data_IF_840401363714
#
_entry.id   IF_840401363714
#
_cell.length_a   1.000
_cell.length_b   1.000
_cell.length_c   1.000
_cell.angle_alpha   90.00
_cell.angle_beta   90.00
_cell.angle_gamma   90.00
#
_symmetry.space_group_name_H-M   'P 1'
#
loop_
_entity.id
_entity.type
_entity.pdbx_description
1 polymer ?
#
# COMPACT_ATOMS: atom_id res chain seq x y z
N UNK A 1 18.58 21.46 -4.05
CA UNK A 1 17.57 21.18 -5.28
C UNK A 1 17.36 19.33 -4.60
N UNK A 2 17.97 18.83 -3.77
CA UNK A 2 17.60 17.08 -3.19
C UNK A 2 16.62 17.20 -2.27
N UNK A 3 16.80 18.09 -1.63
CA UNK A 3 15.59 17.49 -0.04
C UNK A 3 14.08 17.81 -1.16
N UNK A 4 13.49 18.81 -1.79
CA UNK A 4 12.39 19.01 -2.23
C UNK A 4 11.65 17.23 -3.33
N UNK A 5 12.52 16.54 -3.54
CA UNK A 5 11.91 15.55 -4.34
C UNK A 5 11.92 13.94 -3.66
N UNK A 6 12.54 14.38 -2.70
CA UNK A 6 13.18 12.87 -1.71
C UNK A 6 11.52 13.82 -0.71
N UNK A 7 10.82 14.35 -0.45
CA UNK A 7 9.48 14.91 0.61
C UNK A 7 8.64 13.75 -0.60
N UNK A 8 8.42 14.88 -1.85
CA UNK A 8 7.56 14.30 -2.92
C UNK A 8 6.98 12.99 -3.38
N UNK A 9 8.05 12.70 -3.51
CA UNK A 9 8.22 10.96 -3.37
C UNK A 9 7.98 10.11 -2.74
N UNK A 10 8.06 10.89 -0.68
CA UNK A 10 7.45 10.22 0.00
C UNK A 10 6.07 10.74 0.53
N UNK A 11 5.81 11.52 0.04
CA UNK A 11 4.47 12.00 0.25
C UNK A 11 3.46 10.99 -1.16
N UNK A 12 4.01 11.26 -1.93
CA UNK A 12 3.29 9.87 -2.73
C UNK A 12 3.39 8.44 -2.46
N UNK A 13 4.44 7.72 -1.91
CA UNK A 13 4.53 6.52 -0.91
C UNK A 13 3.10 6.82 0.08
N UNK A 14 3.13 7.80 0.51
CA UNK A 14 2.22 7.83 1.74
C UNK A 14 0.77 7.70 1.43
N UNK A 15 0.37 8.74 -0.05
CA UNK A 15 -0.53 8.76 -0.19
C UNK A 15 -1.07 7.30 -0.83
N UNK A 16 0.15 6.37 -1.58
CA UNK A 16 -0.34 5.11 -1.77
C UNK A 16 -0.90 4.29 -1.18
N UNK A 17 0.22 4.53 -0.01
CA UNK A 17 -0.02 3.50 1.40
C UNK A 17 -1.65 4.07 1.45
N UNK A 18 -2.15 4.76 2.00
CA UNK A 18 -3.45 5.19 2.46
C UNK A 18 -4.26 4.96 1.86
N UNK A 19 -4.70 4.99 0.51
CA UNK A 19 -5.53 4.14 -0.39
C UNK A 19 -5.22 2.95 -0.73
N UNK A 20 -4.10 2.36 -0.17
CA UNK A 20 -4.11 0.89 -0.03
C UNK A 20 -4.98 0.11 0.85
N UNK A 21 -4.75 0.98 2.09
CA UNK A 21 -4.94 0.75 3.46
C UNK A 21 -6.83 0.74 3.56
N UNK A 22 -7.21 2.15 2.95
CA UNK A 22 -8.55 2.49 2.84
C UNK A 22 -9.61 0.85 2.11
N UNK A 23 -8.77 0.68 1.08
CA UNK A 23 -9.28 -0.58 0.08
C UNK A 23 -9.56 -1.82 0.77
N UNK A 24 -8.45 -2.16 1.63
CA UNK A 24 -8.47 -3.11 2.61
C UNK A 24 -9.58 -3.45 3.68
N UNK A 25 -9.70 -1.95 3.99
CA UNK A 25 -10.77 -1.71 5.04
C UNK A 25 -12.38 -1.61 4.67
N UNK A 26 -12.03 -0.85 3.23
CA UNK A 26 -13.66 0.00 2.95
C UNK A 26 -14.48 -1.09 1.92
N UNK A 27 -13.68 -1.36 1.35
CA UNK A 27 -13.80 -2.21 -0.04
C UNK A 27 -14.07 -3.35 0.33
N UNK A 28 -14.50 -4.14 -0.98
CA UNK A 28 -15.26 -5.60 -1.53
C UNK A 28 -13.86 -6.12 -1.87
N UNK A 29 -12.58 -5.56 -2.42
CA UNK A 29 -11.41 -5.64 -3.13
C UNK A 29 -10.75 -6.54 -2.41
N UNK A 30 -10.41 -8.05 -3.19
CA UNK A 30 -9.53 -8.60 -2.69
C UNK A 30 -7.70 -7.99 -2.74
N UNK A 31 -6.91 -8.26 -2.19
CA UNK A 31 -5.26 -8.12 -2.03
C UNK A 31 -4.71 -7.87 -3.32
N UNK A 32 -5.56 -9.18 -4.14
CA UNK A 32 -4.98 -8.98 -5.96
C UNK A 32 -5.78 -7.98 -7.06
N UNK A 33 -7.04 -7.59 -6.46
CA UNK A 33 -7.60 -6.41 -7.21
C UNK A 33 -6.90 -4.98 -6.51
N UNK A 34 -6.83 -5.20 -5.37
CA UNK A 34 -6.42 -3.86 -4.49
C UNK A 34 -5.02 -3.18 -5.34
N UNK A 35 -4.41 -4.42 -5.36
CA UNK A 35 -2.79 -3.78 -6.42
C UNK A 35 -2.98 -4.09 -7.66
N UNK A 36 -3.78 -4.39 -8.39
CA UNK A 36 -4.12 -3.66 -9.96
C UNK A 36 -4.45 -2.53 -10.25
N UNK A 37 -5.65 -2.50 -9.19
CA UNK A 37 -6.23 -0.77 -8.95
C UNK A 37 -5.41 0.40 -8.85
N UNK A 38 -4.10 0.05 -7.91
CA UNK A 38 -2.89 0.83 -7.48
C UNK A 38 -2.08 0.42 -8.44
N UNK A 39 -2.22 0.03 -9.54
CA UNK A 39 -1.26 0.12 -11.06
C UNK A 39 0.20 -0.39 -10.60
N UNK A 40 -0.17 -1.48 -9.72
CA UNK A 40 1.32 -2.44 -9.31
C UNK A 40 1.15 -3.57 -10.25
N UNK A 41 2.30 -3.66 -11.12
CA UNK A 41 2.44 -4.81 -11.88
C UNK A 41 1.83 -6.24 -11.43
N UNK A 42 2.40 -6.51 -10.14
CA UNK A 42 1.98 -8.32 -9.44
C UNK A 42 1.61 -7.88 -7.84
N UNK A 43 0.87 -8.61 -7.92
CA UNK A 43 0.18 -8.49 -6.15
C UNK A 43 1.18 -8.42 -5.47
N UNK A 44 2.46 -9.10 -5.97
CA UNK A 44 3.72 -8.99 -4.61
C UNK A 44 4.57 -8.43 -4.60
N UNK A 45 4.27 -6.85 -5.48
CA UNK A 45 4.61 -5.93 -5.23
C UNK A 45 4.16 -4.99 -3.73
N UNK A 46 2.69 -5.14 -3.73
CA UNK A 46 2.29 -4.11 -3.07
C UNK A 46 1.85 -4.94 -2.03
N UNK A 47 1.95 -6.11 -1.87
CA UNK A 47 2.81 -6.75 -0.28
C UNK A 47 3.92 -6.26 0.22
N UNK A 48 5.18 -6.52 -0.59
CA UNK A 48 5.98 -5.99 -0.35
C UNK A 48 6.25 -4.65 -0.38
N UNK A 49 5.56 -3.81 -0.87
CA UNK A 49 5.51 -2.01 -0.19
C UNK A 49 5.07 -2.00 0.81
N UNK A 50 3.62 -2.74 1.21
CA UNK A 50 3.07 -2.38 2.20
C UNK A 50 4.17 -2.57 3.70
N UNK A 51 4.77 -3.96 3.30
CA UNK A 51 5.47 -4.39 4.33
C UNK A 51 6.86 -3.45 4.37
N UNK A 52 7.41 -2.90 3.99
CA UNK A 52 8.29 -1.72 3.88
C UNK A 52 7.71 -0.39 4.56
N UNK A 53 6.70 -0.19 3.71
CA UNK A 53 5.96 1.37 4.55
C UNK A 53 5.85 1.07 6.15
N UNK A 54 5.32 -0.26 6.36
CA UNK A 54 4.30 -0.44 7.85
C UNK A 54 5.31 -1.22 8.45
N UNK A 55 6.02 -2.21 8.18
CA UNK A 55 6.66 -2.88 8.75
C UNK A 55 6.00 -4.21 9.26
N UNK A 56 4.64 -4.47 8.67
CA UNK A 56 3.27 -5.53 8.52
C UNK A 56 3.44 -6.22 7.65
N UNK A 57 2.97 -7.57 7.48
CA UNK A 57 2.61 -7.70 6.36
C UNK A 57 1.22 -7.74 5.91
N UNK A 58 0.61 -7.14 5.10
CA UNK A 58 -0.78 -7.21 4.51
C UNK A 58 -1.67 -8.24 5.01
N UNK A 59 -1.38 -9.37 4.96
CA UNK A 59 -1.97 -10.52 5.67
C UNK A 59 -2.36 -10.51 7.07
N UNK A 60 -1.30 -10.19 7.89
CA UNK A 60 -1.28 -9.42 9.22
C UNK A 60 -2.00 -8.78 9.61
N UNK A 61 -2.15 -7.56 8.91
CA UNK A 61 -2.71 -6.09 9.09
C UNK A 61 -4.49 -6.41 8.86
N UNK A 62 -5.04 -7.39 7.90
CA UNK A 62 -5.87 -7.78 7.60
C UNK A 62 -6.49 -8.63 8.46
N UNK A 63 -5.79 -9.58 9.10
CA UNK A 63 -6.59 -10.60 10.02
C UNK A 63 -6.70 -9.67 11.47
N UNK A 64 -5.87 -8.53 11.80
CA UNK A 64 -6.20 -7.40 12.55
C UNK A 64 -6.99 -6.69 12.65
N UNK A 65 -8.03 -6.73 11.97
CA UNK A 65 -9.83 -6.15 11.47
C UNK A 65 -10.68 -6.90 11.84
N UNK A 66 -10.19 -8.33 11.42
CA UNK A 66 -11.32 -9.06 11.50
C UNK A 66 -11.70 -9.49 12.48
#
# INVERSE_FOLDING_TARGET
>A
MREFDLSSALLLKQRLLQEGKSDLLFSRLSVKETAYRLHFFEPNHLMRFFKQMTRQAISKFIKSIK
#
